data_IF_823630617630
#
_entry.id   IF_823630617630
#
_cell.length_a   1.000
_cell.length_b   1.000
_cell.length_c   1.000
_cell.angle_alpha   90.00
_cell.angle_beta   90.00
_cell.angle_gamma   90.00
#
_symmetry.space_group_name_H-M   'P 1'
#
loop_
_entity.id
_entity.type
_entity.pdbx_description
1 polymer ?
#
# COMPACT_ATOMS: atom_id res chain seq x y z
N UNK A 1 -6.98 -15.18 -2.45
CA UNK A 1 -6.80 -13.96 -3.55
C UNK A 1 -5.81 -13.41 -3.62
N UNK A 2 -5.76 -12.33 -4.14
CA UNK A 2 -4.45 -11.55 -4.28
C UNK A 2 -5.15 -10.24 -4.33
N UNK A 3 -4.71 -9.41 -3.10
CA UNK A 3 -5.02 -8.34 -2.79
C UNK A 3 -4.09 -7.01 -3.16
N UNK A 4 -3.94 -6.24 -3.35
CA UNK A 4 -3.16 -4.74 -3.34
C UNK A 4 -3.86 -4.00 -3.11
N UNK A 5 -2.80 -3.50 -1.97
CA UNK A 5 -3.15 -1.83 -1.44
C UNK A 5 -2.58 -0.67 -1.47
N UNK A 6 -3.25 0.05 -2.18
CA UNK A 6 -2.25 1.82 -2.24
C UNK A 6 -3.02 2.50 -1.35
N UNK A 7 -1.78 2.33 0.11
CA UNK A 7 -2.02 3.01 1.25
C UNK A 7 -1.04 4.30 1.43
N UNK A 8 -1.56 5.47 2.46
CA UNK A 8 -0.31 6.03 2.33
C UNK A 8 0.48 5.87 3.37
N UNK A 9 0.49 4.88 4.85
CA UNK A 9 1.48 4.59 4.99
C UNK A 9 1.16 3.21 6.13
N UNK A 10 1.33 2.17 6.07
CA UNK A 10 1.39 1.22 7.02
C UNK A 10 2.91 1.36 7.88
N UNK A 11 3.55 1.80 7.11
CA UNK A 11 5.04 1.63 7.98
C UNK A 11 5.07 2.30 9.03
N UNK A 12 4.52 3.56 8.97
CA UNK A 12 4.95 4.90 10.15
C UNK A 12 3.17 5.09 10.45
N UNK A 13 2.94 5.08 11.68
CA UNK A 13 1.97 6.02 12.58
C UNK A 13 2.14 6.99 12.71
N UNK A 14 2.85 8.04 12.31
CA UNK A 14 3.42 9.15 13.09
C UNK A 14 2.52 10.21 12.03
N UNK A 15 1.32 10.72 12.84
CA UNK A 15 0.72 11.40 12.27
C UNK A 15 -0.36 11.40 11.74
N UNK A 16 -0.29 10.03 11.33
CA UNK A 16 -1.45 9.39 10.42
C UNK A 16 -2.06 8.03 11.10
N UNK A 17 -3.40 7.91 11.21
CA UNK A 17 -4.12 7.43 11.77
C UNK A 17 -4.87 5.64 11.29
N UNK A 18 -4.31 6.04 10.04
CA UNK A 18 -4.33 4.68 8.80
C UNK A 18 -3.61 3.55 9.32
N UNK A 19 -2.23 3.57 9.69
CA UNK A 19 -1.29 2.65 9.67
C UNK A 19 -1.88 1.44 10.85
N UNK A 20 -2.52 2.26 12.07
CA UNK A 20 -3.52 1.03 12.66
C UNK A 20 -4.31 0.24 12.40
N UNK A 21 -5.07 0.92 11.49
CA UNK A 21 -6.20 0.15 11.07
C UNK A 21 -6.00 -1.21 9.57
N UNK A 22 -4.99 -0.02 9.23
CA UNK A 22 -4.15 -1.17 7.68
C UNK A 22 -3.31 -2.32 8.63
N UNK A 23 -2.42 -2.05 9.74
CA UNK A 23 -1.74 -3.39 10.42
C UNK A 23 -2.90 -4.43 10.54
N UNK A 24 -4.03 -4.22 11.15
CA UNK A 24 -5.33 -4.90 11.63
C UNK A 24 -5.78 -5.47 10.83
N UNK A 25 -6.45 -5.06 9.67
CA UNK A 25 -7.06 -5.52 8.60
C UNK A 25 -5.59 -6.03 7.62
N UNK A 26 -4.44 -5.92 7.21
CA UNK A 26 -3.81 -6.78 6.30
C UNK A 26 -3.45 -8.32 7.44
N UNK A 27 -2.99 -7.99 8.90
CA UNK A 27 -3.05 -9.16 9.49
C UNK A 27 -4.21 -9.94 9.42
N UNK A 28 -5.33 -10.05 9.31
CA UNK A 28 -6.65 -10.25 9.22
C UNK A 28 -6.92 -11.31 8.27
N UNK A 29 -6.01 -10.24 7.44
CA UNK A 29 -6.57 -11.07 5.83
C UNK A 29 -5.40 -12.31 5.23
N UNK A 30 -4.06 -11.80 5.71
CA UNK A 30 -3.33 -12.82 5.63
C UNK A 30 -4.09 -13.91 6.50
N UNK A 31 -3.91 -13.91 7.51
CA UNK A 31 -4.61 -15.11 8.72
C UNK A 31 -5.79 -15.83 8.05
N UNK A 32 -6.19 -15.09 7.25
CA UNK A 32 -7.72 -15.61 6.12
C UNK A 32 -7.10 -16.36 5.24
N UNK A 33 -5.49 -16.41 4.65
CA UNK A 33 -5.01 -16.83 3.56
C UNK A 33 -5.38 -16.37 2.27
N UNK A 34 -5.38 -14.44 2.19
CA UNK A 34 -5.18 -13.93 1.50
C UNK A 34 -3.63 -13.35 1.07
N UNK A 35 -2.93 -13.35 0.04
CA UNK A 35 -1.88 -12.88 -0.77
C UNK A 35 -2.29 -11.26 -0.46
N UNK A 36 -1.03 -10.68 0.65
CA UNK A 36 -1.62 -8.98 0.36
C UNK A 36 -0.09 -8.22 0.17
N UNK A 37 -0.31 -7.44 -0.99
CA UNK A 37 0.43 -6.45 -0.84
C UNK A 37 0.65 -4.83 -0.95
N UNK A 38 1.00 -5.05 0.21
CA UNK A 38 1.04 -3.43 0.12
C UNK A 38 1.67 -2.21 -0.36
N UNK A 39 1.57 -1.92 -1.10
CA UNK A 39 2.50 -0.34 -1.78
C UNK A 39 2.34 0.72 -1.35
N UNK A 40 3.61 1.15 -0.47
CA UNK A 40 3.49 2.82 0.02
C UNK A 40 4.38 3.52 -0.34
N UNK A 41 3.39 4.90 -0.53
CA UNK A 41 4.95 6.12 -1.11
C UNK A 41 5.90 6.22 -0.29
N UNK A 42 7.12 6.30 -0.13
CA UNK A 42 8.58 6.88 0.35
C UNK A 42 8.04 8.11 0.10
N UNK A 43 7.74 8.64 1.31
CA UNK A 43 7.72 10.23 1.62
C UNK A 43 8.99 10.61 3.03
N UNK A 44 9.56 11.68 2.90
CA UNK A 44 10.23 11.78 4.05
C UNK A 44 9.85 12.04 5.22
N UNK A 45 8.31 12.58 6.01
CA UNK A 45 8.07 12.53 6.83
C UNK A 45 7.82 11.41 7.42
N UNK A 46 7.35 10.31 6.41
CA UNK A 46 7.12 8.65 7.17
C UNK A 46 8.70 8.58 6.98
N UNK A 47 9.33 8.19 6.35
CA UNK A 47 10.22 7.44 6.19
C UNK A 47 11.41 7.50 7.51
N UNK A 48 11.44 8.96 8.31
CA UNK A 48 12.04 9.61 9.33
C UNK A 48 11.55 8.93 10.34
N UNK A 49 9.85 8.58 10.35
CA UNK A 49 9.38 8.09 11.60
C UNK A 49 8.39 6.73 11.47
N UNK A 50 9.21 5.96 10.71
CA UNK A 50 8.50 4.69 10.66
C UNK A 50 9.01 3.93 12.00
N UNK A 51 8.01 3.30 12.77
CA UNK A 51 7.77 2.90 13.98
C UNK A 51 7.43 1.15 13.60
N UNK A 52 7.25 0.78 12.39
CA UNK A 52 6.91 -0.94 12.09
C UNK A 52 7.80 -0.89 10.64
N UNK A 53 8.66 -0.65 10.24
CA UNK A 53 9.21 -0.57 8.63
C UNK A 53 9.61 -2.30 8.39
N UNK A 54 9.23 -3.01 9.14
CA UNK A 54 8.98 -4.46 8.48
C UNK A 54 7.66 -5.06 8.81
N UNK A 55 6.76 -4.73 8.72
CA UNK A 55 4.89 -5.83 9.37
C UNK A 55 5.47 -6.86 9.18
N UNK A 56 5.32 -7.58 9.81
CA UNK A 56 5.10 -8.94 9.96
C UNK A 56 4.13 -10.05 9.22
N UNK A 57 2.98 -9.14 8.31
CA UNK A 57 1.99 -10.06 7.66
C UNK A 57 2.32 -9.49 6.17
N UNK A 58 1.86 -9.93 5.21
CA UNK A 58 1.78 -10.23 3.96
C UNK A 58 3.10 -9.00 3.79
N UNK A 59 3.69 -8.66 2.34
CA UNK A 59 4.58 -7.79 1.27
C UNK A 59 4.10 -6.87 1.81
N UNK A 60 4.75 -5.80 2.48
CA UNK A 60 5.16 -4.43 1.99
C UNK A 60 6.58 -3.96 1.40
N UNK A 61 6.09 -2.57 0.37
CA UNK A 61 6.61 -2.31 -0.42
C UNK A 61 6.55 -1.04 -0.71
N UNK A 62 7.69 -0.32 -0.69
CA UNK A 62 7.96 1.19 -1.09
C UNK A 62 8.39 1.38 -2.22
N UNK A 63 7.40 2.59 -2.95
CA UNK A 63 7.98 2.80 -3.80
C UNK A 63 7.96 4.44 -4.07
N UNK A 64 9.34 4.83 -4.96
CA UNK A 64 9.50 6.34 -5.16
C UNK A 64 8.59 7.50 -5.96
N UNK A 65 8.35 6.75 -7.26
CA UNK A 65 7.20 7.36 -7.71
C UNK A 65 6.01 6.72 -8.53
N UNK A 66 5.17 7.34 -8.97
CA UNK A 66 4.30 6.97 -10.04
C UNK A 66 4.11 6.06 -11.03
N UNK A 67 5.51 6.87 -11.54
CA UNK A 67 6.22 5.92 -12.83
C UNK A 67 6.59 5.07 -12.15
N UNK A 68 7.68 4.25 -11.67
CA UNK A 68 8.05 3.09 -10.50
C UNK A 68 6.92 2.62 -10.49
N UNK A 69 5.59 2.81 -9.80
CA UNK A 69 4.50 2.46 -9.16
C UNK A 69 3.66 1.53 -10.32
N UNK A 70 3.81 1.93 -11.43
CA UNK A 70 3.40 1.65 -12.90
C UNK A 70 4.22 0.84 -13.75
N UNK A 71 5.25 1.05 -13.74
CA UNK A 71 6.01 0.12 -14.31
C UNK A 71 6.61 -0.83 -13.73
N UNK A 72 6.89 -1.05 -12.01
CA UNK A 72 7.63 -1.94 -11.38
C UNK A 72 6.20 -2.63 -11.05
N UNK A 73 5.44 -2.26 -10.26
CA UNK A 73 4.10 -2.67 -9.61
C UNK A 73 3.05 -3.41 -10.82
N UNK A 74 2.81 -3.07 -11.93
CA UNK A 74 1.21 -2.47 -12.62
C UNK A 74 1.21 -4.52 -13.22
N UNK A 75 1.96 -5.31 -12.93
CA UNK A 75 1.73 -6.82 -13.32
C UNK A 75 1.28 -7.28 -11.84
N UNK A 76 1.67 -6.61 -10.57
CA UNK A 76 0.90 -7.24 -9.49
C UNK A 76 -0.75 -6.44 -9.27
N UNK A 77 -0.60 -5.18 -9.50
CA UNK A 77 -1.77 -4.53 -9.40
C UNK A 77 -3.05 -5.28 -10.34
N UNK A 78 -2.60 -5.83 -11.77
CA UNK A 78 -3.41 -5.92 -12.74
C UNK A 78 -3.69 -7.50 -12.38
N UNK A 79 -3.13 -8.20 -11.98
CA UNK A 79 -3.21 -9.89 -11.93
C UNK A 79 -3.22 -9.86 -10.13
N UNK A 80 -4.43 -8.64 -9.30
CA UNK A 80 -5.24 -8.45 -8.43
C UNK A 80 -5.99 -9.37 -8.55
N UNK A 81 -6.92 -9.81 -7.87
CA UNK A 81 -8.57 -10.17 -7.30
C UNK A 81 -8.80 -9.23 -7.15
N UNK A 82 -8.49 -7.78 -6.22
CA UNK A 82 -8.74 -6.96 -5.56
C UNK A 82 -7.62 -5.53 -5.45
N UNK A 83 -8.08 -4.47 -6.07
CA UNK A 83 -7.13 -3.26 -5.36
C UNK A 83 -7.80 -2.26 -4.84
N UNK A 84 -7.24 -2.10 -3.44
CA UNK A 84 -8.00 -1.00 -2.61
C UNK A 84 -6.82 0.59 -2.76
N UNK A 85 -7.13 1.44 -2.91
CA UNK A 85 -7.40 2.52 -2.90
C UNK A 85 -7.39 3.28 -1.72
N UNK A 86 -6.37 3.43 -1.31
CA UNK A 86 -6.87 4.61 0.02
C UNK A 86 -6.88 5.68 0.10
N UNK A 87 -7.64 6.25 1.01
CA UNK A 87 -7.55 8.11 1.14
C UNK A 87 -5.68 8.34 1.85
N UNK A 88 -6.16 9.60 0.82
CA UNK A 88 -4.44 10.41 1.28
C UNK A 88 -3.39 10.36 0.67
N UNK A 89 -3.58 8.86 -0.27
CA UNK A 89 -2.36 8.37 -1.39
C UNK A 89 -2.03 9.59 -1.70
N UNK A 90 -0.72 9.96 -2.05
CA UNK A 90 0.44 10.47 -2.53
C UNK A 90 0.25 10.40 -4.03
N UNK A 91 -0.02 11.47 -4.80
CA UNK A 91 -0.59 11.47 -5.94
C UNK A 91 -2.13 10.97 -6.69
N UNK A 92 -2.89 10.55 -5.51
CA UNK A 92 -4.12 9.69 -5.47
C UNK A 92 -5.00 9.70 -6.55
N UNK A 93 -5.48 11.09 -6.96
CA UNK A 93 -5.97 11.10 -8.28
C UNK A 93 -5.32 10.41 -9.29
N UNK A 94 -4.44 10.80 -9.98
CA UNK A 94 -3.06 9.94 -10.81
C UNK A 94 -3.32 8.52 -10.86
N UNK A 95 -3.15 8.05 -9.49
CA UNK A 95 -2.72 6.73 -9.12
C UNK A 95 -4.52 6.01 -9.09
N UNK A 96 -5.63 6.21 -8.64
CA UNK A 96 -6.85 6.07 -8.95
C UNK A 96 -6.92 5.65 -10.51
N UNK A 97 -7.32 6.91 -11.42
CA UNK A 97 -7.11 7.19 -12.82
C UNK A 97 -6.48 5.87 -13.26
N UNK A 98 -5.50 6.01 -12.94
CA UNK A 98 -4.16 4.47 -13.29
C UNK A 98 -4.78 3.09 -13.39
N UNK A 99 -5.53 2.91 -11.94
CA UNK A 99 -6.11 1.39 -11.27
C UNK A 99 -7.29 1.18 -12.11
N UNK A 100 -8.42 2.30 -12.31
CA UNK A 100 -9.65 2.36 -13.11
C UNK A 100 -9.47 2.29 -14.85
N UNK A 101 -8.13 2.75 -15.06
CA UNK A 101 -8.08 2.06 -16.52
C UNK A 101 -8.53 3.61 -17.82
N UNK A 102 -8.99 4.78 -16.35
CA UNK A 102 -9.37 6.17 -16.93
C UNK A 102 -8.41 7.12 -17.79
#
# INVERSE_FOLDING_TARGET
MKVVFLGLSITSSWGNGHATTYRGLVRELVRRGHDVLFLERDKPWYAENRDLPKPPFGRTVLYDSVEELRRVHGRAVRAADLVVVGSYVPDGVEVGRWVVGV
#
